data_IF_604608977418
#
_entry.id   IF_604608977418
#
_cell.length_a   1.000
_cell.length_b   1.000
_cell.length_c   1.000
_cell.angle_alpha   90.00
_cell.angle_beta   90.00
_cell.angle_gamma   90.00
#
_symmetry.space_group_name_H-M   'P 1'
#
loop_
_entity.id
_entity.type
_entity.pdbx_description
1 polymer ?
#
# COMPACT_ATOMS: atom_id res chain seq x y z
N UNK A 1 35.58 -23.53 15.00
CA UNK A 1 34.15 -24.09 15.29
C UNK A 1 33.43 -23.40 15.84
N UNK A 2 32.20 -22.87 15.86
CA UNK A 2 30.61 -23.31 16.54
C UNK A 2 29.63 -22.78 15.76
N UNK A 3 28.87 -23.98 15.17
CA UNK A 3 28.26 -24.53 14.70
C UNK A 3 27.04 -24.55 15.37
N UNK A 4 26.13 -23.13 15.41
CA UNK A 4 25.12 -23.20 16.73
C UNK A 4 23.64 -24.18 15.60
N UNK A 5 23.64 -25.16 15.71
CA UNK A 5 22.40 -26.15 15.08
C UNK A 5 21.09 -25.90 16.10
N UNK A 6 20.34 -25.13 15.71
CA UNK A 6 18.86 -25.46 16.45
C UNK A 6 18.32 -26.53 16.07
N UNK A 7 18.49 -27.44 16.63
CA UNK A 7 18.25 -28.71 16.42
C UNK A 7 16.12 -28.94 16.56
N UNK A 8 15.82 -29.01 15.59
CA UNK A 8 14.09 -29.51 15.44
C UNK A 8 13.85 -30.85 16.36
N UNK A 9 14.05 -30.37 17.92
CA UNK A 9 12.90 -31.51 18.83
C UNK A 9 11.89 -31.52 18.18
N UNK A 10 11.57 -33.19 18.85
CA UNK A 10 9.72 -33.49 18.59
C UNK A 10 8.69 -33.73 17.64
N UNK A 11 9.14 -33.03 16.19
CA UNK A 11 7.78 -33.41 15.25
C UNK A 11 6.67 -32.61 15.31
N UNK A 12 6.51 -31.67 15.97
CA UNK A 12 5.54 -31.08 16.30
C UNK A 12 5.73 -29.34 16.18
N UNK A 13 4.78 -29.23 14.75
CA UNK A 13 4.79 -27.58 14.54
C UNK A 13 5.01 -26.67 16.03
N UNK A 14 5.32 -25.39 15.76
CA UNK A 14 5.28 -24.52 16.97
C UNK A 14 4.02 -24.09 16.94
N UNK A 15 3.28 -23.60 17.85
CA UNK A 15 1.79 -23.65 18.15
C UNK A 15 1.31 -22.16 18.20
N UNK A 16 2.88 -21.36 18.08
CA UNK A 16 3.06 -19.78 18.49
C UNK A 16 3.54 -19.03 17.31
N UNK A 17 2.49 -18.52 15.96
CA UNK A 17 3.19 -17.54 14.98
C UNK A 17 4.30 -16.81 15.65
N UNK A 18 4.47 -16.53 16.86
CA UNK A 18 5.96 -15.87 16.51
C UNK A 18 6.89 -16.54 16.96
N UNK A 19 6.89 -17.82 17.05
CA UNK A 19 8.24 -18.75 17.42
C UNK A 19 8.02 -18.98 15.56
N UNK A 20 7.28 -19.68 14.83
CA UNK A 20 7.15 -20.10 13.27
C UNK A 20 8.31 -18.89 12.46
N UNK A 21 7.45 -17.52 12.96
CA UNK A 21 8.32 -16.16 12.15
C UNK A 21 9.58 -16.14 12.90
N UNK A 22 10.07 -16.32 13.98
CA UNK A 22 11.54 -16.31 14.64
C UNK A 22 12.41 -17.63 13.97
N UNK A 23 11.90 -18.96 13.68
CA UNK A 23 12.64 -19.46 12.84
C UNK A 23 12.80 -19.03 11.45
N UNK A 24 11.35 -18.75 10.25
CA UNK A 24 11.45 -18.17 9.26
C UNK A 24 12.83 -16.20 8.87
N UNK A 25 12.23 -15.95 10.13
CA UNK A 25 13.50 -14.76 10.19
C UNK A 25 15.02 -15.53 10.44
N UNK A 26 15.10 -16.60 10.59
CA UNK A 26 16.83 -17.08 10.34
C UNK A 26 17.21 -17.49 9.27
N UNK A 27 16.12 -17.90 8.28
CA UNK A 27 16.40 -18.55 7.11
C UNK A 27 16.51 -17.74 6.06
N UNK A 28 14.99 -16.49 6.54
CA UNK A 28 15.36 -15.39 5.27
C UNK A 28 16.29 -14.34 5.13
N UNK A 29 17.03 -13.41 4.42
CA UNK A 29 17.94 -12.99 4.58
C UNK A 29 16.78 -11.51 5.03
N UNK A 30 17.53 -10.96 5.83
CA UNK A 30 17.17 -9.53 6.52
C UNK A 30 16.36 -8.83 5.07
N UNK A 31 15.51 -8.07 5.97
CA UNK A 31 14.55 -6.92 5.15
C UNK A 31 15.67 -6.18 4.40
N UNK A 32 16.29 -5.37 4.86
CA UNK A 32 17.45 -4.79 4.66
C UNK A 32 18.44 -5.25 4.04
N UNK A 33 18.72 -6.86 3.78
CA UNK A 33 19.52 -6.98 2.93
C UNK A 33 19.62 -6.69 1.10
N UNK A 34 20.93 -6.76 0.69
CA UNK A 34 20.90 -6.18 -0.72
C UNK A 34 20.02 -7.26 -1.79
N UNK A 35 19.85 -8.42 -1.34
CA UNK A 35 19.17 -9.31 -2.38
C UNK A 35 17.27 -8.72 -1.84
N UNK A 36 17.27 -8.48 -0.73
CA UNK A 36 15.39 -8.43 -0.22
C UNK A 36 15.37 -6.84 -1.36
N UNK A 37 16.73 -6.09 -0.77
CA UNK A 37 16.08 -4.65 -1.11
C UNK A 37 16.19 -4.67 -3.08
N UNK A 38 17.03 -5.25 -3.81
CA UNK A 38 17.13 -5.56 -5.45
C UNK A 38 15.82 -6.51 -5.71
N UNK A 39 15.12 -6.88 -4.68
CA UNK A 39 13.73 -8.30 -4.97
C UNK A 39 12.34 -6.92 -5.10
N UNK A 40 12.66 -6.11 -4.29
CA UNK A 40 11.17 -5.12 -3.74
C UNK A 40 11.76 -4.18 -4.80
N UNK A 41 12.63 -3.42 -5.14
CA UNK A 41 13.04 -2.66 -6.01
C UNK A 41 12.76 -3.18 -7.87
N UNK A 42 12.61 -4.39 -7.88
CA UNK A 42 12.34 -5.00 -9.25
C UNK A 42 10.62 -5.34 -9.22
N UNK A 43 10.32 -5.88 -7.72
CA UNK A 43 8.83 -5.94 -8.41
C UNK A 43 8.14 -4.74 -8.07
N UNK A 44 8.64 -3.34 -7.69
CA UNK A 44 8.39 -2.12 -7.60
C UNK A 44 8.36 -1.77 -9.26
N UNK A 45 9.32 -1.85 -10.10
CA UNK A 45 9.13 -1.47 -11.54
C UNK A 45 7.87 -2.79 -12.08
N UNK A 46 7.99 -3.55 -12.26
CA UNK A 46 7.39 -4.61 -12.59
C UNK A 46 5.63 -4.21 -12.21
N UNK A 47 5.37 -3.80 -11.42
CA UNK A 47 4.23 -3.63 -10.80
C UNK A 47 3.66 -2.12 -10.83
N UNK A 48 4.49 -1.19 -11.70
CA UNK A 48 4.46 0.12 -11.51
C UNK A 48 4.49 0.92 -10.69
N UNK A 49 5.19 0.22 -9.20
CA UNK A 49 4.98 1.21 -8.17
C UNK A 49 5.51 2.36 -7.67
N UNK A 50 6.84 2.41 -8.28
CA UNK A 50 7.52 3.60 -8.44
C UNK A 50 7.12 4.84 -8.97
N UNK A 51 7.01 5.78 -7.94
CA UNK A 51 6.76 6.93 -8.06
C UNK A 51 7.69 8.04 -8.99
N UNK A 52 6.76 8.49 -9.97
CA UNK A 52 7.63 9.45 -10.86
C UNK A 52 6.91 10.45 -10.22
N UNK A 53 7.21 11.67 -10.25
CA UNK A 53 6.61 13.35 -9.94
C UNK A 53 6.03 13.83 -11.12
N UNK A 54 6.45 12.66 -12.26
CA UNK A 54 5.82 13.83 -13.46
C UNK A 54 4.45 12.41 -13.84
N UNK A 55 4.32 11.05 -13.56
CA UNK A 55 2.84 9.85 -13.76
C UNK A 55 3.05 9.92 -12.38
N UNK A 56 1.50 9.86 -12.36
CA UNK A 56 0.73 9.09 -10.89
C UNK A 56 1.18 7.49 -11.57
N UNK A 57 1.09 7.34 -10.44
CA UNK A 57 0.95 5.55 -10.17
C UNK A 57 0.08 5.26 -10.89
N UNK A 58 -0.25 4.02 -11.83
CA UNK A 58 -1.42 3.23 -12.25
C UNK A 58 -1.59 2.42 -11.35
N UNK A 59 -3.26 2.19 -10.95
CA UNK A 59 -3.49 1.84 -10.17
C UNK A 59 -3.69 0.30 -11.06
N UNK A 60 -3.34 -0.08 -12.04
CA UNK A 60 -3.38 -1.33 -12.51
C UNK A 60 -3.03 -2.55 -11.87
N UNK A 61 -2.01 -2.03 -11.28
CA UNK A 61 -1.58 -3.55 -10.34
C UNK A 61 -2.99 -4.10 -9.52
N UNK A 62 -3.72 -2.92 -8.80
CA UNK A 62 -4.64 -3.56 -7.77
C UNK A 62 -6.01 -4.19 -8.50
N UNK A 63 -5.94 -4.12 -10.02
CA UNK A 63 -6.78 -4.79 -10.83
C UNK A 63 -6.86 -5.90 -10.67
N UNK A 64 -8.52 -6.59 -9.97
CA UNK A 64 -8.15 -8.10 -9.54
C UNK A 64 -8.23 -8.51 -11.36
N UNK A 65 -8.22 -10.29 -11.29
CA UNK A 65 -7.97 -10.91 -12.28
C UNK A 65 -9.35 -11.44 -12.94
N UNK A 66 -9.77 -11.44 -13.65
CA UNK A 66 -11.43 -11.41 -13.95
C UNK A 66 -11.20 -13.27 -13.66
N UNK A 67 -12.77 -13.73 -13.18
CA UNK A 67 -13.06 -14.59 -12.85
C UNK A 67 -12.55 -15.77 -13.62
N UNK A 68 -12.46 -16.09 -14.58
CA UNK A 68 -12.42 -16.94 -16.08
C UNK A 68 -10.59 -16.87 -15.71
N UNK A 69 -10.15 -15.67 -15.94
CA UNK A 69 -8.55 -15.71 -15.81
C UNK A 69 -8.30 -16.48 -14.79
N UNK A 70 -8.59 -15.91 -13.65
CA UNK A 70 -8.11 -16.68 -12.98
C UNK A 70 -8.27 -18.12 -12.46
N UNK A 71 -9.03 -18.45 -13.10
CA UNK A 71 -8.94 -20.07 -13.41
C UNK A 71 -8.21 -20.89 -14.27
N UNK A 72 -8.69 -20.31 -15.82
CA UNK A 72 -7.46 -20.39 -16.48
C UNK A 72 -6.09 -20.26 -16.11
N UNK A 73 -5.37 -19.26 -15.43
CA UNK A 73 -4.21 -19.09 -14.83
C UNK A 73 -3.63 -20.19 -13.76
N UNK A 74 -5.27 -20.41 -12.72
CA UNK A 74 -4.89 -21.27 -11.48
C UNK A 74 -4.32 -22.60 -11.97
N UNK A 75 -4.90 -23.20 -13.50
CA UNK A 75 -4.63 -24.36 -14.13
C UNK A 75 -3.19 -24.39 -14.81
N UNK A 76 -2.78 -23.51 -15.15
CA UNK A 76 -1.22 -23.38 -16.14
C UNK A 76 -0.51 -24.00 -15.86
N UNK A 77 0.03 -25.03 -16.22
CA UNK A 77 1.49 -25.93 -15.80
C UNK A 77 2.77 -25.19 -15.86
N UNK A 78 3.62 -25.50 -14.65
CA UNK A 78 4.97 -24.89 -14.64
C UNK A 78 5.82 -24.55 -16.07
N UNK A 79 5.42 -25.70 -16.99
CA UNK A 79 6.21 -25.48 -18.28
C UNK A 79 6.08 -24.24 -18.93
N UNK A 80 5.02 -23.48 -18.94
CA UNK A 80 4.89 -22.10 -19.30
C UNK A 80 6.25 -21.18 -18.81
N UNK A 81 7.15 -21.39 -17.58
CA UNK A 81 7.80 -20.70 -17.83
C UNK A 81 9.31 -21.04 -18.45
N UNK A 82 9.34 -22.04 -19.36
CA UNK A 82 10.34 -22.15 -19.88
C UNK A 82 10.63 -21.44 -21.26
N UNK A 83 9.82 -20.57 -21.55
CA UNK A 83 9.75 -19.34 -22.68
C UNK A 83 11.10 -19.08 -22.45
N UNK A 84 11.91 -18.49 -23.65
CA UNK A 84 13.10 -17.39 -23.68
C UNK A 84 12.79 -16.06 -23.33
N UNK A 85 13.52 -15.60 -22.86
CA UNK A 85 13.00 -14.22 -22.57
C UNK A 85 14.36 -13.43 -23.23
N UNK A 86 13.42 -12.19 -23.46
CA UNK A 86 14.05 -11.01 -24.89
C UNK A 86 15.37 -10.71 -24.34
N UNK A 87 16.44 -10.25 -25.36
CA UNK A 87 17.57 -10.29 -24.96
C UNK A 87 17.42 -8.29 -24.47
N UNK A 88 18.01 -8.46 -22.98
CA UNK A 88 18.04 -7.05 -22.38
C UNK A 88 19.04 -5.94 -22.74
N UNK A 89 18.74 -5.14 -23.17
CA UNK A 89 19.31 -4.06 -24.04
C UNK A 89 20.08 -3.39 -23.27
N UNK A 90 21.46 -3.36 -23.82
CA UNK A 90 22.96 -2.70 -22.80
C UNK A 90 22.42 -1.33 -21.99
N UNK A 91 21.36 -1.14 -22.26
CA UNK A 91 21.19 1.00 -21.87
C UNK A 91 20.45 0.55 -20.97
N UNK A 92 19.72 -0.54 -20.33
CA UNK A 92 19.18 -0.83 -19.66
C UNK A 92 20.24 -1.22 -18.00
N UNK A 93 21.72 -1.81 -18.50
CA UNK A 93 22.18 -2.47 -17.59
C UNK A 93 23.23 -1.25 -17.07
N UNK A 94 22.90 -0.21 -17.36
CA UNK A 94 24.03 1.42 -17.69
C UNK A 94 23.17 2.03 -16.34
N UNK A 95 23.08 1.62 -15.25
CA UNK A 95 22.35 1.86 -14.16
C UNK A 95 23.01 2.61 -13.30
N UNK A 96 23.43 4.37 -12.72
CA UNK A 96 24.11 5.07 -12.02
C UNK A 96 23.66 4.82 -10.39
N UNK A 97 22.58 4.19 -10.31
CA UNK A 97 22.07 4.04 -8.96
C UNK A 97 21.58 3.02 -8.70
N UNK A 98 20.67 2.46 -7.50
CA UNK A 98 19.97 1.36 -7.11
C UNK A 98 18.79 1.52 -7.67
N UNK A 99 18.77 1.96 -9.09
CA UNK A 99 17.21 1.97 -9.37
C UNK A 99 17.22 1.24 -10.90
N UNK A 100 16.22 0.31 -10.94
CA UNK A 100 15.68 -0.84 -12.20
C UNK A 100 15.25 -0.08 -13.46
N UNK A 101 15.77 -0.50 -14.35
CA UNK A 101 14.82 0.58 -15.97
C UNK A 101 13.26 -0.16 -15.80
N UNK A 102 12.84 0.50 -16.32
CA UNK A 102 11.66 0.33 -16.92
C UNK A 102 11.21 -0.51 -17.99
N UNK A 103 12.14 -0.70 -18.69
CA UNK A 103 12.27 -1.51 -20.03
C UNK A 103 12.10 -3.43 -19.48
N UNK A 104 12.51 -3.80 -18.09
CA UNK A 104 12.11 -4.55 -17.82
C UNK A 104 10.86 -5.45 -17.15
N UNK A 105 9.81 -4.39 -17.18
CA UNK A 105 8.48 -4.38 -17.12
C UNK A 105 7.90 -5.05 -18.42
N UNK A 106 8.47 -4.56 -19.73
CA UNK A 106 7.71 -4.50 -21.02
C UNK A 106 8.42 -5.85 -21.24
N UNK A 107 9.81 -6.11 -20.89
CA UNK A 107 10.01 -7.61 -21.36
C UNK A 107 9.52 -8.34 -20.58
N UNK A 108 9.03 -8.32 -19.20
CA UNK A 108 8.12 -8.96 -18.46
C UNK A 108 6.90 -9.32 -18.55
N UNK A 109 5.54 -8.58 -19.31
CA UNK A 109 4.67 -8.22 -19.80
C UNK A 109 4.67 -9.20 -21.12
N UNK A 110 5.67 -8.95 -21.82
CA UNK A 110 5.94 -10.14 -23.26
C UNK A 110 5.97 -10.99 -23.30
N UNK A 111 6.91 -11.62 -22.30
CA UNK A 111 7.04 -12.97 -21.68
C UNK A 111 5.65 -13.67 -20.90
N UNK A 112 4.91 -12.90 -20.04
CA UNK A 112 3.94 -13.09 -19.66
C UNK A 112 2.83 -13.98 -21.06
N UNK A 113 2.38 -12.36 -21.91
CA UNK A 113 1.77 -12.66 -22.80
C UNK A 113 2.23 -13.91 -24.38
N UNK A 114 3.60 -14.03 -23.90
CA UNK A 114 4.06 -15.08 -25.30
C UNK A 114 3.63 -16.64 -24.29
N UNK A 115 4.08 -16.59 -23.13
CA UNK A 115 3.47 -17.72 -21.92
C UNK A 115 2.00 -17.73 -21.82
N UNK A 116 0.87 -17.50 -22.71
CA UNK A 116 -0.27 -17.66 -22.18
C UNK A 116 -0.47 -17.21 -20.94
N UNK A 117 0.26 -16.59 -19.75
CA UNK A 117 0.25 -16.22 -18.87
C UNK A 117 -1.41 -14.79 -18.40
N UNK A 118 -2.73 -15.52 -18.12
CA UNK A 118 -4.20 -14.08 -18.90
C UNK A 118 -4.14 -13.25 -17.34
N UNK A 119 -3.00 -12.30 -17.09
CA UNK A 119 -2.84 -11.13 -16.06
C UNK A 119 -1.39 -10.86 -15.91
N UNK A 120 -1.42 -9.65 -15.73
CA UNK A 120 -0.11 -8.95 -15.47
C UNK A 120 0.21 -8.69 -13.70
N UNK A 121 -0.76 -9.08 -13.28
CA UNK A 121 -0.37 -8.78 -11.15
C UNK A 121 -0.59 -9.99 -10.35
N UNK A 122 -0.91 -10.01 -9.42
CA UNK A 122 -1.13 -10.86 -8.50
C UNK A 122 -2.34 -10.76 -8.15
N UNK A 123 -3.23 -12.21 -7.94
CA UNK A 123 -4.76 -12.23 -7.13
C UNK A 123 -4.41 -11.89 -6.00
N UNK A 124 -4.54 -10.66 -5.63
CA UNK A 124 -4.67 -10.29 -4.33
C UNK A 124 -5.92 -10.57 -3.06
N UNK A 125 -6.70 -10.98 -3.83
CA UNK A 125 -7.73 -11.75 -2.71
C UNK A 125 -8.06 -13.34 -2.75
N UNK A 126 -6.33 -13.90 -3.11
CA UNK A 126 -6.62 -14.92 -2.93
C UNK A 126 -4.91 -15.20 -2.28
N UNK A 127 -4.79 -16.42 -1.03
CA UNK A 127 -3.60 -16.30 -0.57
C UNK A 127 -2.81 -16.59 -1.27
N UNK A 128 -1.55 -16.19 -0.95
CA UNK A 128 -0.02 -16.52 -1.43
C UNK A 128 -0.12 -17.92 -1.52
N UNK A 129 -0.54 -18.82 -1.28
CA UNK A 129 -0.25 -20.49 -1.58
C UNK A 129 -1.45 -20.83 -2.77
N UNK A 130 -1.60 -19.70 -3.48
CA UNK A 130 -3.04 -20.07 -4.28
C UNK A 130 -1.97 -20.32 -5.84
N UNK A 131 -2.09 -20.91 -7.10
CA UNK A 131 -1.17 -21.38 -8.05
C UNK A 131 -1.03 -20.51 -8.67
N UNK A 132 -2.18 -19.07 -8.96
CA UNK A 132 -1.94 -18.20 -9.63
C UNK A 132 -0.48 -17.39 -9.08
N UNK A 133 -0.49 -17.40 -7.78
CA UNK A 133 -0.16 -16.61 -7.22
C UNK A 133 1.78 -16.83 -7.48
N UNK A 134 1.64 -18.70 -6.62
CA UNK A 134 3.08 -19.20 -7.34
C UNK A 134 3.45 -19.11 -8.26
N UNK A 135 2.54 -19.51 -9.98
CA UNK A 135 3.45 -19.04 -11.00
C UNK A 135 3.30 -17.78 -11.30
N UNK A 136 2.60 -16.84 -11.15
CA UNK A 136 3.27 -15.71 -11.39
C UNK A 136 4.43 -15.09 -10.66
N UNK A 137 4.73 -15.11 -9.24
CA UNK A 137 6.01 -14.91 -8.20
C UNK A 137 7.01 -15.72 -9.07
N UNK A 138 7.06 -17.08 -9.45
CA UNK A 138 8.16 -17.29 -10.64
C UNK A 138 8.56 -17.19 -11.40
N UNK A 139 7.43 -16.27 -12.71
CA UNK A 139 8.11 -15.54 -13.53
C UNK A 139 8.65 -13.97 -12.80
N UNK A 140 8.78 -13.65 -12.20
CA UNK A 140 9.03 -12.45 -11.30
C UNK A 140 10.37 -12.97 -11.05
N UNK A 141 10.51 -13.78 -10.44
CA UNK A 141 11.86 -14.89 -10.13
C UNK A 141 12.91 -15.08 -11.42
N UNK A 142 12.62 -15.69 -12.52
CA UNK A 142 12.88 -15.51 -13.95
C UNK A 142 13.24 -14.69 -14.35
N UNK A 143 12.84 -13.65 -14.13
CA UNK A 143 13.11 -12.10 -14.67
C UNK A 143 13.85 -11.99 -13.96
N UNK A 144 14.11 -11.52 -12.61
CA UNK A 144 14.96 -11.17 -11.71
C UNK A 144 16.20 -11.94 -12.01
N UNK A 145 16.36 -13.54 -11.81
CA UNK A 145 17.40 -13.94 -12.00
C UNK A 145 18.16 -13.63 -13.84
N UNK A 146 17.70 -14.19 -14.74
CA UNK A 146 18.17 -13.22 -15.75
C UNK A 146 18.74 -11.75 -15.82
N UNK A 147 18.00 -10.64 -15.11
CA UNK A 147 18.39 -9.08 -14.70
C UNK A 147 20.10 -9.60 -14.12
N UNK A 148 20.12 -10.49 -13.08
CA UNK A 148 20.93 -10.92 -12.34
C UNK A 148 22.48 -11.44 -12.86
N UNK A 149 22.13 -12.18 -13.83
CA UNK A 149 23.12 -12.56 -14.89
C UNK A 149 23.31 -11.87 -15.75
N UNK A 150 22.78 -10.80 -16.09
CA UNK A 150 22.99 -9.61 -17.47
C UNK A 150 23.50 -8.48 -16.57
N UNK A 151 23.88 -8.61 -14.99
CA UNK A 151 24.35 -7.65 -14.27
C UNK A 151 23.53 -6.29 -14.12
N UNK A 152 22.02 -6.30 -14.31
CA UNK A 152 21.56 -5.19 -13.74
C UNK A 152 21.47 -4.56 -12.46
N UNK A 153 21.68 -5.78 -11.42
CA UNK A 153 21.83 -5.41 -10.02
C UNK A 153 23.15 -5.26 -9.25
N UNK A 154 23.97 -4.91 -10.32
CA UNK A 154 25.95 -4.71 -10.03
C UNK A 154 26.00 -3.70 -9.01
N UNK A 155 25.07 -2.96 -8.80
CA UNK A 155 25.37 -2.03 -7.67
C UNK A 155 24.21 -1.94 -6.13
N UNK A 156 23.75 -3.24 -6.21
CA UNK A 156 22.93 -4.06 -5.08
C UNK A 156 24.54 -4.65 -4.45
N UNK A 157 25.27 -4.91 -4.44
CA UNK A 157 26.45 -5.83 -4.30
C UNK A 157 25.41 -7.27 -3.74
N UNK A 158 24.75 -8.01 -4.34
CA UNK A 158 24.09 -9.67 -3.87
C UNK A 158 25.01 -10.29 -3.47
N UNK A 159 24.78 -10.80 -3.09
CA UNK A 159 25.98 -12.35 -2.24
C UNK A 159 25.07 -13.20 -3.52
N UNK A 160 25.84 -13.96 -4.18
CA UNK A 160 25.90 -15.15 -4.92
C UNK A 160 25.04 -16.26 -4.57
N UNK A 161 25.21 -16.50 -3.06
CA UNK A 161 24.36 -17.61 -2.52
C UNK A 161 22.89 -17.34 -2.44
N UNK A 162 22.56 -16.24 -1.99
CA UNK A 162 21.25 -15.81 -2.01
C UNK A 162 20.29 -15.86 -2.78
N UNK A 163 21.49 -15.31 -4.16
CA UNK A 163 20.88 -15.31 -5.20
C UNK A 163 20.63 -16.43 -6.24
N UNK A 164 21.10 -17.33 -5.93
CA UNK A 164 20.55 -18.59 -6.65
C UNK A 164 19.58 -19.48 -5.58
N UNK A 165 19.50 -19.12 -4.68
CA UNK A 165 18.30 -20.06 -3.24
C UNK A 165 17.34 -19.23 -3.70
N UNK A 166 16.15 -20.62 -4.90
CA UNK A 166 14.71 -20.17 -5.72
C UNK A 166 13.91 -20.16 -3.92
N UNK A 167 14.09 -20.62 -2.32
CA UNK A 167 13.54 -20.66 -2.22
C UNK A 167 13.57 -19.60 -1.04
N UNK A 168 14.69 -18.44 -0.64
CA UNK A 168 14.95 -17.36 -0.65
C UNK A 168 14.32 -16.19 -1.37
N UNK A 169 14.79 -16.79 -2.58
CA UNK A 169 14.00 -15.44 -3.38
C UNK A 169 12.68 -15.29 -3.44
N UNK A 170 11.82 -17.12 -3.53
CA UNK A 170 10.10 -17.39 -3.61
C UNK A 170 9.79 -16.24 -1.70
N UNK A 171 10.36 -16.51 -1.01
CA UNK A 171 10.51 -16.15 0.71
C UNK A 171 10.51 -14.46 0.39
N UNK A 172 10.83 -13.52 -0.64
CA UNK A 172 11.31 -12.26 -0.36
C UNK A 172 10.15 -11.79 -1.40
N UNK A 173 9.85 -12.77 -2.75
CA UNK A 173 8.59 -11.84 -3.11
C UNK A 173 7.34 -12.36 -2.29
N UNK A 174 7.14 -13.03 -1.77
CA UNK A 174 5.98 -13.36 -0.45
C UNK A 174 5.73 -12.41 0.27
N UNK A 175 7.12 -11.50 0.63
CA UNK A 175 7.38 -10.60 1.95
C UNK A 175 6.50 -9.43 1.33
N UNK A 176 7.50 -8.84 0.14
CA UNK A 176 7.50 -8.23 -0.47
C UNK A 176 5.38 -7.86 -1.15
N UNK A 177 4.81 -8.94 -1.74
CA UNK A 177 3.34 -9.17 -2.21
C UNK A 177 2.50 -8.64 -0.76
N UNK A 178 3.14 -9.28 0.67
CA UNK A 178 2.18 -8.62 1.55
C UNK A 178 2.24 -7.40 2.12
N UNK A 179 3.97 -6.77 2.06
CA UNK A 179 3.97 -5.19 2.01
C UNK A 179 3.25 -4.60 1.21
N UNK A 180 2.93 -4.87 0.05
CA UNK A 180 2.19 -4.25 -0.86
C UNK A 180 0.99 -4.07 -1.04
N UNK A 181 0.36 -5.59 -0.39
CA UNK A 181 -1.23 -5.61 0.03
C UNK A 181 -1.42 -4.76 1.18
N UNK A 182 -1.01 -4.58 2.10
CA UNK A 182 -0.91 -3.65 3.81
C UNK A 182 -0.25 -2.24 3.07
N UNK A 183 0.49 -1.91 2.18
CA UNK A 183 0.06 -0.26 1.64
C UNK A 183 -1.68 -0.38 0.98
N UNK A 184 -1.89 -1.16 0.52
CA UNK A 184 -3.22 -0.83 -0.40
C UNK A 184 -4.15 -1.09 0.60
N UNK A 185 -4.37 -1.80 1.62
CA UNK A 185 -5.26 -2.03 2.38
C UNK A 185 -5.18 -0.73 3.64
N UNK A 186 -4.20 0.65 3.51
CA UNK A 186 -4.00 1.80 3.86
C UNK A 186 -5.30 2.58 4.05
N UNK A 187 -6.09 2.71 5.70
CA UNK A 187 -6.56 3.29 5.65
C UNK A 187 -6.48 4.88 5.67
N UNK A 188 -5.23 4.72 5.82
CA UNK A 188 -4.35 6.42 5.84
C UNK A 188 -4.71 7.12 4.31
N UNK A 189 -5.43 6.48 3.30
CA UNK A 189 -5.42 6.74 1.68
C UNK A 189 -7.26 7.10 2.13
N UNK A 190 -7.98 6.42 2.20
CA UNK A 190 -9.27 7.17 2.74
C UNK A 190 -9.68 8.58 3.84
N UNK A 191 -8.67 8.30 4.90
CA UNK A 191 -8.37 9.13 5.48
C UNK A 191 -8.04 10.84 5.39
N UNK A 192 -6.98 10.42 4.96
CA UNK A 192 -5.82 11.66 3.82
C UNK A 192 -7.16 12.19 3.01
N UNK A 193 -7.91 11.34 2.26
CA UNK A 193 -9.08 12.00 1.42
C UNK A 193 -9.79 12.59 1.99
N UNK A 194 -10.96 12.00 3.13
CA UNK A 194 -11.92 12.84 3.91
C UNK A 194 -11.26 13.90 4.88
N UNK A 195 -9.71 14.04 4.74
CA UNK A 195 -9.04 15.14 6.14
C UNK A 195 -8.81 16.53 4.85
N UNK A 196 -8.12 15.74 3.79
CA UNK A 196 -7.64 16.77 2.62
C UNK A 196 -8.96 18.15 2.65
N UNK A 197 -10.00 17.48 2.47
CA UNK A 197 -11.21 18.53 2.41
C UNK A 197 -11.11 19.42 3.44
N UNK A 198 -11.11 20.63 3.52
CA UNK A 198 -10.66 22.66 4.26
C UNK A 198 -12.19 22.18 4.78
N UNK A 199 -13.18 21.98 4.45
CA UNK A 199 -14.86 22.10 4.24
C UNK A 199 -14.65 21.12 5.70
N UNK A 200 -14.38 19.86 5.61
CA UNK A 200 -14.51 18.73 6.49
C UNK A 200 -14.22 18.87 8.22
N UNK A 201 -13.07 19.78 8.12
CA UNK A 201 -12.36 19.58 9.38
C UNK A 201 -12.27 20.77 10.02
N UNK A 202 -12.83 21.87 9.73
CA UNK A 202 -13.02 23.50 10.62
C UNK A 202 -14.13 23.22 11.31
N UNK A 203 -14.16 22.93 12.55
CA UNK A 203 -15.29 22.86 13.79
C UNK A 203 -15.01 24.59 14.23
N UNK A 204 -13.82 25.43 14.00
CA UNK A 204 -13.87 26.74 14.96
C UNK A 204 -13.81 27.60 14.01
N UNK A 205 -14.80 28.39 14.67
CA UNK A 205 -14.73 30.42 14.51
C UNK A 205 -14.47 31.05 15.65
N UNK A 206 -13.75 32.03 15.08
CA UNK A 206 -13.05 33.04 15.88
C UNK A 206 -13.53 34.21 16.31
N UNK A 207 -14.49 34.15 17.71
CA UNK A 207 -15.19 34.95 17.88
C UNK A 207 -14.09 36.16 18.54
N UNK A 208 -14.66 37.74 17.98
CA UNK A 208 -13.81 38.87 18.80
C UNK A 208 -13.83 38.55 20.19
N UNK A 209 -13.18 39.12 20.60
CA UNK A 209 -11.72 39.18 20.73
C UNK A 209 -10.12 38.64 20.66
N UNK A 210 -11.18 36.99 19.89
CA UNK A 210 -10.02 36.08 19.35
C UNK A 210 -10.11 34.68 20.40
N UNK A 211 -11.42 34.36 21.12
CA UNK A 211 -11.64 33.31 21.23
C UNK A 211 -11.88 31.86 19.96
N UNK A 212 -11.59 31.18 20.28
CA UNK A 212 -12.01 29.89 19.36
C UNK A 212 -13.48 29.35 19.85
N UNK A 213 -14.43 29.45 19.20
CA UNK A 213 -15.29 29.23 19.42
C UNK A 213 -15.63 27.34 18.48
N UNK A 214 -16.22 26.30 19.30
CA UNK A 214 -16.64 25.38 18.34
C UNK A 214 -17.76 25.71 17.71
N UNK A 215 -18.06 25.30 16.44
CA UNK A 215 -19.27 24.91 15.72
C UNK A 215 -19.91 23.91 15.65
N UNK A 216 -20.67 24.00 15.77
CA UNK A 216 -21.73 22.02 15.74
C UNK A 216 -21.77 22.38 14.38
N UNK A 217 -20.95 21.29 13.19
CA UNK A 217 -21.24 20.91 12.15
C UNK A 217 -22.79 19.84 11.79
N UNK A 218 -23.67 20.92 11.81
CA UNK A 218 -25.37 19.81 11.20
C UNK A 218 -25.34 18.54 10.57
N UNK A 219 -23.84 18.65 9.45
CA UNK A 219 -24.04 17.50 8.76
C UNK A 219 -23.25 16.41 8.99
N UNK A 220 -22.17 16.71 10.11
CA UNK A 220 -21.27 15.70 10.72
C UNK A 220 -22.13 15.07 11.31
N UNK A 221 -21.39 13.09 11.56
CA UNK A 221 -21.78 12.22 12.41
C UNK A 221 -21.07 12.01 13.70
N UNK A 222 -22.05 12.11 14.87
CA UNK A 222 -20.88 11.94 15.99
C UNK A 222 -19.81 11.03 16.12
N UNK A 223 -19.46 9.80 15.40
CA UNK A 223 -18.53 9.21 14.68
C UNK A 223 -17.46 10.07 14.18
N UNK A 224 -17.63 10.64 13.27
CA UNK A 224 -16.59 10.90 12.24
C UNK A 224 -16.02 12.13 13.09
N UNK A 225 -17.13 13.05 14.31
CA UNK A 225 -16.49 14.10 15.31
C UNK A 225 -15.66 13.26 16.11
N UNK A 226 -15.86 12.41 16.50
CA UNK A 226 -15.02 11.68 17.89
C UNK A 226 -13.39 11.40 17.28
N UNK A 227 -13.60 11.16 15.82
CA UNK A 227 -12.38 10.28 15.42
C UNK A 227 -11.41 11.66 15.04
N UNK A 228 -11.99 13.24 14.65
CA UNK A 228 -11.38 14.24 14.38
C UNK A 228 -11.18 14.54 15.76
N UNK A 229 -11.66 14.32 17.09
CA UNK A 229 -11.11 15.08 18.06
C UNK A 229 -10.15 14.09 18.62
N UNK A 230 -10.17 12.53 18.77
CA UNK A 230 -8.78 11.82 18.99
C UNK A 230 -7.81 11.90 18.23
N UNK A 231 -7.78 12.36 16.98
CA UNK A 231 -6.72 12.93 16.21
C UNK A 231 -6.34 14.37 16.67
N UNK A 232 -6.66 14.97 16.29
CA UNK A 232 -6.07 16.62 17.87
C UNK A 232 -5.31 16.15 19.03
N UNK A 233 -5.87 15.49 19.60
CA UNK A 233 -5.65 14.65 20.80
C UNK A 233 -4.44 14.00 20.77
N UNK A 234 -4.09 12.89 19.74
CA UNK A 234 -3.01 12.62 19.30
C UNK A 234 -1.71 13.65 19.17
N UNK A 235 -2.29 14.76 18.36
CA UNK A 235 -1.37 15.65 17.69
C UNK A 235 -0.97 16.59 18.84
N UNK A 236 -1.68 16.86 19.92
CA UNK A 236 -1.59 17.51 20.94
C UNK A 236 -0.28 17.15 21.78
N UNK A 237 -0.40 15.79 22.11
CA UNK A 237 0.53 14.77 22.82
C UNK A 237 1.79 15.16 22.47
N UNK A 238 1.66 14.71 21.15
CA UNK A 238 3.02 14.28 20.31
C UNK A 238 3.70 15.65 20.11
N UNK A 239 2.74 17.08 19.63
CA UNK A 239 3.36 17.92 19.84
C UNK A 239 4.29 18.81 21.18
N UNK A 240 3.35 17.91 22.36
CA UNK A 240 4.32 18.40 23.73
C UNK A 240 5.68 17.42 23.66
N UNK A 241 5.62 16.08 23.75
CA UNK A 241 6.45 15.17 23.59
C UNK A 241 7.45 15.18 22.57
N UNK A 242 7.28 15.48 21.32
CA UNK A 242 8.55 15.67 20.61
C UNK A 242 8.89 17.13 20.29
N UNK A 243 9.92 17.14 21.09
CA UNK A 243 11.26 18.29 21.04
C UNK A 243 11.47 18.15 18.79
N UNK A 244 10.97 18.13 18.26
CA UNK A 244 11.46 17.78 16.83
C UNK A 244 10.48 17.92 15.90
N UNK A 245 10.88 19.55 15.56
CA UNK A 245 9.67 19.89 14.53
C UNK A 245 9.39 19.76 12.74
N UNK A 246 10.05 18.06 12.97
CA UNK A 246 9.62 17.53 11.64
C UNK A 246 8.96 16.09 11.40
N UNK A 247 7.23 16.86 12.50
CA UNK A 247 6.42 16.37 11.96
C UNK A 247 5.23 16.53 11.39
N UNK A 248 5.66 16.61 10.17
CA UNK A 248 4.48 16.81 8.80
C UNK A 248 3.05 18.14 9.34
N UNK A 249 3.86 19.07 8.93
CA UNK A 249 2.57 19.98 8.44
C UNK A 249 1.57 19.65 7.84
N UNK A 250 1.59 19.09 6.72
CA UNK A 250 0.48 18.40 6.04
C UNK A 250 -0.72 17.22 6.56
N UNK A 251 -0.46 17.36 7.63
CA UNK A 251 -1.70 16.56 8.35
C UNK A 251 -2.26 17.16 9.52
N UNK A 252 -1.60 18.70 9.59
CA UNK A 252 -2.54 19.40 10.72
C UNK A 252 -3.63 19.93 10.26
N UNK A 253 -4.68 19.72 11.01
CA UNK A 253 -6.02 20.28 10.74
C UNK A 253 -6.00 21.49 11.48
N UNK A 254 -5.50 21.40 12.47
CA UNK A 254 -5.42 23.17 13.07
C UNK A 254 -4.62 24.22 12.05
N UNK A 255 -4.11 23.88 11.32
CA UNK A 255 -3.03 24.88 10.79
C UNK A 255 -3.57 24.78 9.18
N UNK A 256 -4.84 23.67 8.77
CA UNK A 256 -5.74 24.04 7.88
C UNK A 256 -7.05 24.90 7.74
N UNK A 257 -7.10 24.97 9.15
CA UNK A 257 -8.65 25.93 9.65
C UNK A 257 -8.12 27.19 9.39
N UNK A 258 -9.00 27.28 8.03
CA UNK A 258 -9.34 28.99 7.76
C UNK A 258 -10.52 29.60 9.04
N UNK A 259 -10.21 30.62 9.36
CA UNK A 259 -11.43 31.27 10.04
C UNK A 259 -12.37 31.48 9.09
N UNK A 260 -13.65 30.43 9.50
CA UNK A 260 -14.92 31.03 8.71
C UNK A 260 -15.44 32.44 8.79
N UNK A 261 -15.46 33.66 8.47
CA UNK A 261 -16.20 34.47 7.82
C UNK A 261 -17.93 34.41 7.47
N UNK A 262 -18.33 33.13 7.65
CA UNK A 262 -19.48 32.54 6.39
C UNK A 262 -20.33 32.39 7.30
N UNK A 263 -21.05 33.56 7.77
CA UNK A 263 -22.44 33.54 8.63
C UNK A 263 -23.18 32.05 8.34
N UNK A 264 -23.68 31.76 9.11
CA UNK A 264 -24.37 30.56 9.83
C UNK A 264 -25.64 29.69 8.24
N UNK A 265 -24.69 29.58 7.61
CA UNK A 265 -25.59 28.76 6.79
C UNK A 265 -25.76 27.31 6.22
N UNK A 266 -26.17 26.54 7.00
CA UNK A 266 -26.67 24.69 6.69
C UNK A 266 -26.80 24.73 4.89
N UNK A 267 -26.48 26.02 4.08
CA UNK A 267 -26.53 25.36 2.97
C UNK A 267 -25.81 24.39 2.24
N UNK A 268 -26.48 23.26 1.46
CA UNK A 268 -26.03 22.18 1.05
C UNK A 268 -24.67 22.52 0.31
N UNK A 269 -24.12 23.51 -0.38
CA UNK A 269 -23.26 23.97 -0.81
C UNK A 269 -21.70 23.90 -0.19
N UNK A 270 -21.95 24.23 1.11
CA UNK A 270 -20.90 24.44 2.44
C UNK A 270 -20.57 22.51 2.55
N UNK A 271 -21.22 21.44 2.17
CA UNK A 271 -20.83 20.17 2.56
C UNK A 271 -19.97 19.89 1.88
N UNK A 272 -18.96 18.88 2.18
CA UNK A 272 -17.81 18.24 2.06
C UNK A 272 -18.64 16.91 0.73
N UNK A 273 -18.37 16.77 -0.38
CA UNK A 273 -18.50 15.95 -0.93
C UNK A 273 -18.07 14.31 -1.08
N UNK A 274 -18.02 12.98 -1.62
CA UNK A 274 -16.78 11.83 -1.34
C UNK A 274 -16.36 11.30 -0.25
N UNK A 275 -16.93 11.64 1.01
CA UNK A 275 -16.75 11.14 2.09
C UNK A 275 -17.83 10.17 2.01
N UNK A 276 -17.14 8.93 3.54
CA UNK A 276 -17.33 7.67 3.50
C UNK A 276 -19.16 7.93 3.99
N UNK A 277 -19.96 7.16 3.54
CA UNK A 277 -21.16 7.87 3.67
C UNK A 277 -21.60 7.88 5.34
N UNK A 278 -20.94 7.05 6.12
CA UNK A 278 -21.28 7.41 7.59
C UNK A 278 -20.14 8.63 8.62
N UNK A 279 -19.95 9.11 7.35
CA UNK A 279 -19.29 10.77 8.04
C UNK A 279 -20.65 11.54 7.84
N UNK A 280 -21.33 11.15 7.15
CA UNK A 280 -22.52 12.50 7.32
C UNK A 280 -23.55 11.54 8.05
N UNK A 281 -23.90 12.65 9.04
CA UNK A 281 -24.95 12.71 10.40
C UNK A 281 -26.49 12.30 9.68
N UNK A 282 -26.86 11.13 9.89
CA UNK A 282 -28.16 9.85 9.68
C UNK A 282 -29.20 11.47 9.56
N UNK A 283 -29.36 11.98 10.43
CA UNK A 283 -30.30 13.60 10.47
C UNK A 283 -30.37 14.03 9.61
N UNK A 284 -29.03 14.81 8.92
CA UNK A 284 -29.16 15.51 8.31
C UNK A 284 -29.11 15.03 6.77
N UNK A 285 -28.53 13.55 6.27
CA UNK A 285 -29.30 13.03 5.56
C UNK A 285 -30.95 13.11 5.20
N UNK A 286 -31.62 12.51 6.02
CA UNK A 286 -32.79 12.51 5.90
C UNK A 286 -33.63 13.97 5.61
N UNK A 287 -32.58 15.21 5.92
CA UNK A 287 -33.11 16.39 5.73
C UNK A 287 -32.91 16.96 3.86
N UNK A 288 -32.12 15.76 3.35
CA UNK A 288 -31.81 16.03 2.05
C UNK A 288 -32.60 14.91 0.82
N UNK A 289 -33.32 15.86 -0.39
CA UNK A 289 -33.83 15.20 -1.78
C UNK A 289 -32.67 14.07 -1.88
N UNK A 290 -33.46 13.13 -2.89
CA UNK A 290 -32.33 11.86 -3.26
C UNK A 290 -31.47 12.38 -4.11
N UNK A 291 -31.68 13.48 -5.09
CA UNK A 291 -30.71 14.53 -5.92
C UNK A 291 -29.85 14.87 -5.09
N UNK A 292 -29.88 15.83 -3.92
CA UNK A 292 -29.01 15.98 -2.76
C UNK A 292 -28.00 14.94 -2.92
N UNK A 293 -28.49 13.98 -2.05
CA UNK A 293 -27.92 12.86 -1.52
C UNK A 293 -26.61 12.01 -2.66
N UNK A 294 -27.34 12.08 -3.72
CA UNK A 294 -26.39 11.55 -5.36
C UNK A 294 -25.22 13.07 -5.50
N UNK A 295 -25.60 14.12 -4.97
CA UNK A 295 -24.45 15.04 -5.66
C UNK A 295 -23.78 15.22 -4.37
N UNK A 296 -23.72 14.10 -2.91
CA UNK A 296 -22.43 14.08 -2.13
C UNK A 296 -21.48 13.25 -2.42
N UNK A 297 -21.99 12.03 -3.54
CA UNK A 297 -21.64 10.97 -3.97
C UNK A 297 -20.56 10.04 -2.99
N UNK A 298 -21.35 9.33 -1.78
CA UNK A 298 -20.86 9.49 -1.32
C UNK A 298 -20.32 7.96 -1.12
N UNK A 299 -18.48 7.74 -0.36
CA UNK A 299 -18.10 5.77 -0.46
C UNK A 299 -18.91 5.53 0.75
N UNK A 300 -18.20 3.92 0.54
CA UNK A 300 -18.81 3.24 1.56
C UNK A 300 -18.55 3.27 2.92
N UNK A 301 -18.94 2.94 4.12
CA UNK A 301 -18.79 3.28 5.46
C UNK A 301 -17.48 2.51 5.99
N UNK A 302 -16.83 3.08 6.61
CA UNK A 302 -15.01 2.77 7.09
C UNK A 302 -15.63 2.71 8.73
N UNK A 303 -14.80 1.89 9.24
CA UNK A 303 -14.96 0.89 10.40
C UNK A 303 -13.99 1.89 11.28
N UNK A 304 -14.30 2.77 12.00
CA UNK A 304 -13.58 4.32 13.03
C UNK A 304 -12.67 3.06 14.02
N UNK A 305 -12.76 2.22 14.84
CA UNK A 305 -11.33 1.71 15.60
C UNK A 305 -10.68 1.47 15.23
N UNK A 306 -10.73 0.56 14.02
CA UNK A 306 -9.76 0.48 13.56
C UNK A 306 -8.31 1.29 13.53
N UNK A 307 -8.34 2.56 13.17
CA UNK A 307 -8.00 3.93 12.73
C UNK A 307 -7.24 4.69 13.77
N UNK A 308 -7.73 4.38 14.79
CA UNK A 308 -7.18 4.94 15.68
C UNK A 308 -5.62 3.94 16.67
N UNK A 309 -5.80 2.84 16.27
CA UNK A 309 -4.57 1.55 16.21
C UNK A 309 -3.20 2.24 15.28
N UNK A 310 -3.18 2.89 14.43
CA UNK A 310 -2.66 2.88 12.98
C UNK A 310 -2.11 4.54 13.34
N UNK A 311 -2.35 5.33 14.47
CA UNK A 311 -1.60 6.96 14.69
C UNK A 311 -0.67 6.77 16.07
#
# INVERSE_FOLDING_TARGET
MSSSTATLWDGKPPSQAAKINAIYSTILPNSQSSSAWSMAAFLQTLLQLVFSPKKPPLDDWKIRPPAHNLHVGSNLPNFILIHPIDAIPPEALLAKAQTIHSIFRTIFLQDLSSSHFPGTTFAWDHPWVAHWNQLFAKFIIKHWLNAYGAGAFKLFFINPVEAHNLSILLGQVAISEEEIQKQNQDPDAALRTAFENIKATSETETTPPRALSKLPLSWQSDGFTRFAQQLDTIYTQEKINANRWTFVHKYILEARRIPSHITQSNSFKNVPRNLPINCYAASYLSTLSNSQQALLNPSDAVVWPNLVTLC
#
